data_IF_058963184588
#
_entry.id   IF_058963184588
#
_cell.length_a   1.000
_cell.length_b   1.000
_cell.length_c   1.000
_cell.angle_alpha   90.00
_cell.angle_beta   90.00
_cell.angle_gamma   90.00
#
_symmetry.space_group_name_H-M   'P 1'
#
loop_
_entity.id
_entity.type
_entity.pdbx_description
1 polymer ?
#
# COMPACT_ATOMS: atom_id res chain seq x y z
N UNK A 1 19.12 -0.22 -30.35
CA UNK A 1 17.44 0.22 -29.72
C UNK A 1 17.06 1.44 -30.33
N UNK A 2 16.04 1.98 -30.79
CA UNK A 2 16.10 3.39 -31.16
C UNK A 2 15.36 3.95 -29.52
N UNK A 3 15.97 5.50 -29.60
CA UNK A 3 15.12 5.26 -28.10
C UNK A 3 13.36 5.98 -28.41
N UNK A 4 12.99 5.52 -27.33
CA UNK A 4 11.74 5.67 -27.43
C UNK A 4 10.79 7.32 -27.08
N UNK A 5 11.06 8.07 -29.00
CA UNK A 5 10.74 9.47 -28.88
C UNK A 5 9.03 9.73 -28.08
N UNK A 6 8.54 10.43 -27.30
CA UNK A 6 7.41 10.75 -27.45
C UNK A 6 6.89 11.34 -28.81
N UNK A 7 5.47 11.07 -29.28
CA UNK A 7 4.81 11.83 -30.24
C UNK A 7 5.13 13.20 -30.05
N UNK A 8 5.07 14.42 -31.24
CA UNK A 8 4.98 15.62 -31.38
C UNK A 8 3.78 15.88 -31.84
N UNK A 9 3.06 16.91 -31.52
CA UNK A 9 2.04 16.90 -32.33
C UNK A 9 2.10 17.30 -33.91
N UNK A 10 0.96 16.61 -34.89
CA UNK A 10 1.31 16.55 -36.51
C UNK A 10 2.78 15.79 -36.95
N UNK A 11 3.34 14.95 -36.04
CA UNK A 11 4.79 14.64 -36.96
C UNK A 11 4.37 12.95 -36.70
N UNK A 12 3.82 12.38 -37.47
CA UNK A 12 3.36 11.18 -37.49
C UNK A 12 4.52 10.65 -38.98
N UNK A 13 5.21 9.66 -38.59
CA UNK A 13 6.11 9.14 -39.89
C UNK A 13 5.44 7.90 -40.01
N UNK A 14 4.63 7.37 -39.75
CA UNK A 14 3.79 6.18 -39.87
C UNK A 14 4.46 5.13 -39.08
N UNK A 15 4.73 5.08 -37.97
CA UNK A 15 5.47 3.86 -37.47
C UNK A 15 4.92 4.10 -35.66
N UNK A 16 4.15 5.61 -35.49
CA UNK A 16 3.71 5.62 -34.22
C UNK A 16 2.74 4.82 -33.51
N UNK A 17 1.94 3.95 -34.79
CA UNK A 17 1.08 2.75 -34.49
C UNK A 17 1.44 1.74 -33.64
N UNK A 18 2.68 1.26 -34.20
CA UNK A 18 3.77 0.21 -33.51
C UNK A 18 4.08 0.56 -32.28
N UNK A 19 4.77 1.32 -32.11
CA UNK A 19 5.53 1.87 -31.08
C UNK A 19 4.74 2.06 -29.79
N UNK A 20 3.03 2.64 -29.80
CA UNK A 20 2.06 2.53 -29.26
C UNK A 20 1.91 1.63 -29.03
N UNK A 21 1.55 0.26 -29.98
CA UNK A 21 1.25 -0.93 -29.39
C UNK A 21 2.23 -1.42 -28.20
N UNK A 22 3.22 -1.48 -28.98
CA UNK A 22 4.63 -1.73 -28.00
C UNK A 22 4.80 -0.98 -26.84
N UNK A 23 4.28 -0.41 -26.50
CA UNK A 23 4.32 0.53 -24.91
C UNK A 23 3.14 0.00 -24.04
N UNK A 24 2.28 -0.07 -24.82
CA UNK A 24 0.84 -0.67 -24.18
C UNK A 24 0.80 -2.03 -23.84
N UNK A 25 1.92 -2.98 -24.73
CA UNK A 25 1.61 -4.34 -24.80
C UNK A 25 2.66 -4.51 -23.65
N UNK A 26 3.76 -3.87 -23.55
CA UNK A 26 4.81 -3.83 -22.00
C UNK A 26 3.67 -3.94 -20.68
N UNK A 27 3.13 -3.06 -20.22
CA UNK A 27 2.37 -2.80 -19.39
C UNK A 27 1.04 -3.42 -19.52
N UNK A 28 0.08 -3.32 -20.61
CA UNK A 28 -1.21 -3.78 -19.82
C UNK A 28 -1.29 -5.36 -20.87
N UNK A 29 -2.36 -5.96 -20.54
CA UNK A 29 -2.87 -6.91 -20.94
C UNK A 29 -3.95 -6.29 -22.46
N UNK A 30 -3.19 -6.95 -23.71
CA UNK A 30 -4.01 -6.45 -25.22
C UNK A 30 -4.27 -7.67 -25.28
N UNK A 31 -5.43 -8.14 -25.86
CA UNK A 31 -5.98 -9.50 -26.64
C UNK A 31 -6.49 -8.95 -27.75
N UNK A 32 -6.44 -7.70 -28.53
CA UNK A 32 -6.33 -7.03 -30.15
C UNK A 32 -7.91 -6.94 -30.10
N UNK A 33 -8.92 -7.09 -28.64
CA UNK A 33 -10.58 -7.13 -29.07
C UNK A 33 -11.07 -6.50 -27.66
N UNK A 34 -12.52 -5.37 -27.59
CA UNK A 34 -12.79 -4.49 -26.40
C UNK A 34 -12.78 -5.35 -25.48
N UNK A 35 -12.20 -5.87 -24.64
CA UNK A 35 -13.28 -6.55 -23.47
C UNK A 35 -12.47 -6.15 -22.10
N UNK A 36 -12.96 -6.49 -20.98
CA UNK A 36 -12.59 -5.91 -20.31
C UNK A 36 -10.86 -6.74 -19.56
N UNK A 37 -11.09 -7.62 -20.02
CA UNK A 37 -9.49 -7.92 -19.88
C UNK A 37 -8.88 -6.97 -20.52
N UNK A 38 -9.11 -6.05 -21.34
CA UNK A 38 -7.99 -5.34 -21.79
C UNK A 38 -7.97 -4.00 -21.01
N UNK A 39 -6.78 -3.15 -20.96
CA UNK A 39 -6.51 -1.76 -19.95
C UNK A 39 -6.59 -2.43 -18.72
N UNK A 40 -6.21 -3.81 -18.66
CA UNK A 40 -5.77 -4.46 -16.82
C UNK A 40 -4.40 -3.91 -16.91
N UNK A 41 -3.73 -3.74 -16.15
CA UNK A 41 -1.95 -3.62 -15.98
C UNK A 41 -1.33 -5.25 -15.71
N UNK A 42 -0.41 -5.85 -16.15
CA UNK A 42 0.15 -7.18 -15.91
C UNK A 42 1.01 -7.16 -14.66
N UNK A 43 1.42 -5.87 -14.41
CA UNK A 43 2.09 -5.81 -13.15
C UNK A 43 2.10 -3.89 -12.63
N UNK A 44 2.24 -3.79 -11.85
CA UNK A 44 2.35 -2.26 -10.84
C UNK A 44 3.30 -2.01 -10.72
N UNK A 45 4.55 -1.80 -11.31
CA UNK A 45 5.28 -1.14 -10.39
C UNK A 45 5.57 0.56 -10.74
N UNK A 46 5.53 1.18 -9.10
CA UNK A 46 5.48 2.20 -9.07
C UNK A 46 7.31 2.56 -8.90
N UNK A 47 7.44 4.02 -9.36
CA UNK A 47 8.79 4.48 -9.72
C UNK A 47 9.24 4.52 -7.73
N UNK A 48 10.51 4.68 -7.36
CA UNK A 48 10.61 4.55 -5.89
C UNK A 48 10.32 6.31 -6.00
N UNK A 49 10.34 7.07 -3.98
CA UNK A 49 9.94 8.21 -3.92
C UNK A 49 11.28 9.03 -3.76
N UNK A 50 11.17 10.15 -3.44
CA UNK A 50 12.54 10.95 -2.97
C UNK A 50 12.27 11.70 -1.06
N UNK A 51 13.56 11.98 -0.62
CA UNK A 51 13.48 12.46 0.72
C UNK A 51 12.29 13.83 0.75
N UNK A 52 11.81 14.38 -0.66
CA UNK A 52 10.92 15.63 -0.41
C UNK A 52 9.41 14.82 -0.14
N UNK A 53 8.65 16.25 0.39
CA UNK A 53 7.52 16.21 0.77
C UNK A 53 6.78 15.91 -0.57
N UNK A 54 6.21 14.55 -0.52
CA UNK A 54 4.64 14.78 -1.39
C UNK A 54 5.45 13.34 -2.77
N UNK A 55 6.45 13.32 -2.36
CA UNK A 55 6.76 12.45 -3.12
C UNK A 55 7.32 10.72 -2.75
N UNK A 56 6.16 10.35 -1.67
CA UNK A 56 6.39 9.33 -1.92
C UNK A 56 5.74 8.21 -2.71
N UNK A 57 6.32 6.99 -3.08
CA UNK A 57 5.57 6.69 -4.38
C UNK A 57 3.82 6.00 -3.85
N UNK A 58 3.37 5.43 -2.81
CA UNK A 58 2.40 5.66 -2.81
C UNK A 58 2.26 6.29 -1.37
N UNK A 59 0.85 7.37 -1.37
CA UNK A 59 0.74 8.08 -0.64
C UNK A 59 -0.72 8.57 -0.09
N UNK A 60 -1.55 7.38 1.04
CA UNK A 60 -2.66 7.73 1.11
C UNK A 60 -3.19 9.47 2.23
N UNK A 61 -4.10 9.96 1.83
CA UNK A 61 -4.80 11.12 2.48
C UNK A 61 -5.56 10.40 3.27
N UNK A 62 -5.50 10.67 5.10
CA UNK A 62 -6.70 10.32 5.69
C UNK A 62 -7.80 11.01 5.21
N UNK A 63 -9.21 10.24 5.48
CA UNK A 63 -10.57 10.29 5.26
C UNK A 63 -11.39 9.59 6.05
N UNK A 64 -12.67 10.06 5.83
CA UNK A 64 -13.65 8.31 6.65
C UNK A 64 -13.45 7.53 5.77
N UNK A 65 -13.92 6.59 6.49
CA UNK A 65 -14.23 4.97 5.85
C UNK A 65 -15.03 4.96 4.93
N UNK A 66 -15.65 3.89 4.03
CA UNK A 66 -16.71 3.57 3.43
C UNK A 66 -17.84 3.23 4.25
N UNK A 67 -19.33 3.89 3.91
CA UNK A 67 -20.18 3.22 4.94
C UNK A 67 -20.12 1.62 4.73
N UNK A 68 -20.12 1.31 3.66
CA UNK A 68 -19.71 -0.35 3.26
C UNK A 68 -18.33 -0.38 2.79
N UNK A 69 -18.19 -1.65 3.64
CA UNK A 69 -16.44 -2.63 3.06
C UNK A 69 -16.63 -2.93 1.93
N UNK A 70 -15.76 -2.43 0.73
CA UNK A 70 -16.03 -2.75 0.33
C UNK A 70 -14.54 -3.68 -0.22
N UNK A 71 -14.56 -5.21 -0.70
CA UNK A 71 -13.44 -6.15 -1.11
C UNK A 71 -12.40 -5.78 -2.10
N UNK A 72 -11.48 -5.58 -1.43
CA UNK A 72 -9.92 -5.00 -1.99
C UNK A 72 -9.60 -4.09 -1.90
N UNK A 73 -10.58 -3.44 -0.91
CA UNK A 73 -10.35 -2.01 -0.74
C UNK A 73 -9.37 -1.56 -0.07
N UNK A 74 -8.49 -0.78 0.13
CA UNK A 74 -7.55 -0.15 1.14
C UNK A 74 -7.92 1.44 1.44
N UNK A 75 -7.97 1.95 2.75
CA UNK A 75 -8.87 2.95 3.39
C UNK A 75 -7.96 3.48 4.31
N UNK A 76 -7.27 4.91 4.52
CA UNK A 76 -6.78 5.46 5.57
C UNK A 76 -7.43 6.44 6.26
N UNK A 77 -8.06 6.42 7.76
CA UNK A 77 -8.38 6.89 8.23
C UNK A 77 -7.43 7.36 9.79
N UNK A 78 -7.35 8.84 9.86
CA UNK A 78 -6.87 9.27 10.95
C UNK A 78 -5.26 8.53 10.71
N UNK A 79 -4.52 7.57 11.63
CA UNK A 79 -3.60 6.83 11.44
C UNK A 79 -3.50 5.22 11.75
N UNK A 80 -4.33 5.21 10.77
CA UNK A 80 -4.91 3.88 10.24
C UNK A 80 -5.35 3.55 9.33
N UNK A 81 -4.40 2.65 8.70
CA UNK A 81 -4.42 1.57 7.09
C UNK A 81 -5.22 0.40 7.28
N UNK A 82 -5.99 0.33 6.49
CA UNK A 82 -7.29 -0.51 6.56
C UNK A 82 -7.28 -1.33 4.85
N UNK A 83 -7.52 -2.63 5.24
CA UNK A 83 -7.56 -3.39 4.15
C UNK A 83 -8.69 -4.28 4.45
N UNK A 84 -9.51 -4.80 2.80
CA UNK A 84 -10.85 -5.57 3.10
C UNK A 84 -10.56 -6.58 2.78
N UNK A 85 -10.61 -7.93 3.36
CA UNK A 85 -10.31 -9.22 2.91
C UNK A 85 -11.66 -9.76 1.48
N UNK A 86 -11.14 -10.58 0.73
CA UNK A 86 -11.84 -11.47 -0.56
C UNK A 86 -12.68 -12.29 0.24
N UNK A 87 -12.70 -12.95 1.81
CA UNK A 87 -13.55 -13.76 2.52
C UNK A 87 -14.37 -13.68 3.24
N UNK A 88 -15.02 -12.38 3.55
CA UNK A 88 -16.04 -11.24 4.04
C UNK A 88 -15.42 -10.27 4.03
N UNK A 89 -16.43 -9.30 3.96
CA UNK A 89 -16.30 -7.24 3.88
C UNK A 89 -16.79 -6.59 5.53
N UNK A 90 -14.96 -7.71 6.12
CA UNK A 90 -14.90 -6.94 7.18
C UNK A 90 -13.65 -6.33 7.39
N UNK A 91 -12.97 -4.95 7.19
CA UNK A 91 -12.14 -4.17 7.58
C UNK A 91 -10.90 -4.71 8.49
N UNK A 92 -10.15 -5.04 7.94
CA UNK A 92 -8.53 -5.21 8.76
C UNK A 92 -7.69 -3.73 9.22
N UNK A 93 -7.44 -3.43 10.10
CA UNK A 93 -6.29 -2.66 10.43
C UNK A 93 -4.94 -3.55 9.88
N UNK A 94 -3.84 -2.79 9.28
CA UNK A 94 -2.23 -3.14 9.35
C UNK A 94 -1.90 -2.42 10.63
N UNK A 95 -1.73 -3.37 11.40
CA UNK A 95 -0.28 -3.29 12.34
C UNK A 95 0.83 -2.52 12.00
N UNK A 96 0.61 -0.93 11.71
CA UNK A 96 2.22 -1.10 11.65
C UNK A 96 2.91 -0.43 13.51
N UNK A 97 4.41 -0.34 13.40
CA UNK A 97 5.25 -0.31 14.56
C UNK A 97 5.35 1.25 14.40
N UNK A 98 6.07 2.26 15.41
CA UNK A 98 6.88 3.05 15.49
C UNK A 98 8.79 2.26 15.29
N UNK A 99 9.02 2.31 13.95
CA UNK A 99 10.25 2.63 13.78
C UNK A 99 11.74 2.82 14.35
N UNK A 100 11.18 4.65 15.04
CA UNK A 100 11.88 5.19 15.66
C UNK A 100 12.21 5.36 17.13
N UNK A 101 10.67 4.82 17.64
CA UNK A 101 11.20 4.50 19.48
C UNK A 101 11.32 2.99 19.22
N UNK A 102 11.39 2.06 18.73
CA UNK A 102 11.80 0.27 18.90
C UNK A 102 12.56 0.20 19.22
N UNK A 103 12.76 -1.10 20.35
CA UNK A 103 14.37 -1.77 20.90
C UNK A 103 14.45 -2.86 20.49
N UNK A 104 15.21 -3.43 20.76
CA UNK A 104 15.32 -5.15 20.67
C UNK A 104 14.83 -5.64 21.93
N UNK A 105 13.61 -6.74 21.75
CA UNK A 105 13.35 -7.14 23.14
C UNK A 105 11.83 -6.85 23.20
N UNK A 106 11.70 -5.58 22.33
CA UNK A 106 10.14 -4.68 22.78
C UNK A 106 8.89 -6.00 22.59
N UNK A 107 7.88 -5.89 23.40
CA UNK A 107 6.90 -6.55 22.81
C UNK A 107 5.55 -5.81 22.71
N UNK A 108 4.99 -6.04 21.21
CA UNK A 108 3.89 -5.54 20.34
C UNK A 108 2.60 -6.34 20.88
N UNK A 109 1.69 -5.55 21.47
CA UNK A 109 -0.01 -6.06 21.92
C UNK A 109 -0.97 -5.08 21.37
N UNK A 110 -1.87 -5.77 21.48
CA UNK A 110 -3.23 -4.48 21.45
C UNK A 110 -3.92 -3.83 22.67
N UNK A 111 -3.98 -2.63 22.79
CA UNK A 111 -4.63 -1.75 24.09
C UNK A 111 -6.08 -2.03 24.22
N UNK A 112 -5.97 -1.57 25.24
CA UNK A 112 -7.68 -1.63 25.40
C UNK A 112 -8.55 -0.45 24.56
N UNK A 113 -7.79 0.51 23.80
CA UNK A 113 -8.38 1.19 22.78
C UNK A 113 -8.44 0.02 21.61
N UNK A 114 -8.25 -0.61 21.40
CA UNK A 114 -7.68 -1.71 19.85
C UNK A 114 -6.78 -1.30 19.80
N UNK A 115 -5.52 -0.36 19.67
CA UNK A 115 -4.31 0.07 19.04
C UNK A 115 -3.80 -0.80 19.30
N UNK A 116 -2.76 -1.13 17.89
CA UNK A 116 -1.61 -1.65 18.62
C UNK A 116 -0.20 -0.58 18.95
N UNK A 117 -0.01 -1.21 20.16
CA UNK A 117 1.23 -0.08 21.41
C UNK A 117 2.14 -1.33 21.57
N UNK A 118 3.27 -0.36 22.03
CA UNK A 118 4.23 -0.95 22.22
C UNK A 118 4.45 -1.30 23.76
N UNK A 119 4.99 -2.33 24.31
CA UNK A 119 5.52 -2.31 25.71
C UNK A 119 7.18 -2.25 25.35
N UNK A 120 7.70 -1.33 25.73
CA UNK A 120 9.32 -1.49 25.66
C UNK A 120 9.98 -2.57 26.65
N UNK A 121 11.20 -3.03 26.22
CA UNK A 121 11.61 -4.42 27.08
C UNK A 121 11.84 -3.82 28.54
N UNK A 122 11.56 -4.79 29.15
CA UNK A 122 11.82 -4.79 30.69
C UNK A 122 13.48 -4.93 31.45
N UNK A 123 13.67 -4.87 32.32
CA UNK A 123 14.94 -4.49 32.96
C UNK A 123 15.04 -6.25 32.73
N UNK A 124 16.46 -6.47 33.09
CA UNK A 124 16.92 -7.70 33.70
C UNK A 124 16.32 -8.16 35.19
N UNK A 125 16.14 -9.43 34.95
CA UNK A 125 14.78 -10.47 36.21
C UNK A 125 13.35 -10.06 35.84
N UNK A 126 12.72 -8.96 34.90
CA UNK A 126 11.77 -8.76 35.22
C UNK A 126 11.00 -9.49 34.24
N UNK A 127 9.88 -10.16 34.77
CA UNK A 127 8.88 -11.31 34.37
C UNK A 127 7.21 -10.72 33.40
N UNK A 128 7.36 -10.72 32.58
CA UNK A 128 6.05 -10.60 31.81
C UNK A 128 4.67 -10.91 32.58
N UNK A 129 4.01 -10.03 33.32
CA UNK A 129 2.55 -10.41 33.62
C UNK A 129 1.87 -9.58 33.44
N UNK A 130 0.29 -9.55 33.61
CA UNK A 130 -0.82 -9.20 32.84
C UNK A 130 -1.64 -8.55 34.24
N UNK A 131 -1.95 -7.08 34.18
CA UNK A 131 -2.01 -6.35 34.99
C UNK A 131 -3.16 -5.73 34.25
N UNK A 132 -4.20 -5.29 35.03
CA UNK A 132 -5.58 -4.58 34.11
C UNK A 132 -6.17 -5.41 32.50
N UNK A 133 -5.79 -6.82 32.29
CA UNK A 133 -6.00 -7.60 31.21
C UNK A 133 -4.84 -6.83 30.33
N UNK A 134 -3.62 -6.59 30.25
CA UNK A 134 -2.95 -5.86 29.71
C UNK A 134 -1.45 -6.30 29.96
N UNK A 135 -0.70 -6.56 28.76
CA UNK A 135 0.83 -7.55 29.64
C UNK A 135 1.66 -6.22 29.87
N UNK A 136 2.48 -6.41 31.17
CA UNK A 136 3.44 -5.57 31.91
C UNK A 136 4.52 -6.06 32.21
N UNK A 137 5.69 -5.60 32.81
CA UNK A 137 6.92 -6.10 33.50
C UNK A 137 6.32 -6.05 35.15
#
# INVERSE_FOLDING_TARGET
MAEQRLPIVNGDDGQWGDILNQFLQKEHYNTGTNLPANGGHKTITVRAGTTGAGSAPLKFTSGSLMTVAEVGAVEFDTDRLYITQTTGTTRKVIAAFDDASGATGDVYYRNNGGHFTRLPIGTNNYVLTVASGLPTW
#
